data_IF_100858984625
#
_entry.id   IF_100858984625
#
_cell.length_a   1.000
_cell.length_b   1.000
_cell.length_c   1.000
_cell.angle_alpha   90.00
_cell.angle_beta   90.00
_cell.angle_gamma   90.00
#
_symmetry.space_group_name_H-M   'P 1'
#
loop_
_entity.id
_entity.type
_entity.pdbx_description
1 polymer ?
#
# COMPACT_ATOMS: atom_id res chain seq x y z
N UNK A 1 -15.26 -25.31 24.37
CA UNK A 1 -15.50 -23.72 23.91
C UNK A 1 -14.14 -23.65 23.44
N UNK A 2 -14.27 -23.37 21.71
CA UNK A 2 -12.94 -22.94 21.17
C UNK A 2 -12.39 -21.45 21.28
N UNK A 3 -10.96 -21.80 21.96
CA UNK A 3 -10.52 -20.11 22.69
C UNK A 3 -10.48 -19.57 20.64
N UNK A 4 -11.25 -18.89 19.95
CA UNK A 4 -10.78 -18.26 18.91
C UNK A 4 -9.47 -17.46 19.30
N UNK A 5 -8.83 -17.93 18.84
CA UNK A 5 -7.25 -16.95 19.00
C UNK A 5 -7.51 -15.36 18.04
N UNK A 6 -7.92 -14.62 18.67
CA UNK A 6 -8.20 -13.16 17.80
C UNK A 6 -6.53 -13.18 17.24
N UNK A 7 -6.09 -13.67 16.32
CA UNK A 7 -4.99 -13.40 15.77
C UNK A 7 -5.49 -11.40 15.24
N UNK A 8 -4.87 -10.82 15.56
CA UNK A 8 -4.72 -9.51 15.71
C UNK A 8 -4.76 -8.96 14.37
N UNK A 9 -5.56 -8.64 13.71
CA UNK A 9 -5.81 -8.78 12.18
C UNK A 9 -5.07 -6.90 11.33
N UNK A 10 -4.23 -6.96 11.24
CA UNK A 10 -3.57 -5.56 10.68
C UNK A 10 -4.03 -5.47 9.66
N UNK A 11 -5.13 -4.08 9.41
CA UNK A 11 -5.96 -3.62 7.97
C UNK A 11 -5.29 -2.71 7.51
N UNK A 12 -5.16 -2.49 6.48
CA UNK A 12 -4.11 -1.36 5.81
C UNK A 12 -4.53 -0.57 4.63
N UNK A 13 -4.61 0.30 4.62
CA UNK A 13 -5.66 0.82 3.57
C UNK A 13 -5.05 2.26 2.94
N UNK A 14 -5.28 2.78 2.01
CA UNK A 14 -5.01 3.84 1.17
C UNK A 14 -6.03 4.94 1.37
N UNK A 15 -6.82 5.57 1.65
CA UNK A 15 -7.88 6.45 2.01
C UNK A 15 -7.59 7.55 1.15
N UNK A 16 -6.36 8.47 0.87
CA UNK A 16 -6.45 9.37 0.31
C UNK A 16 -4.72 9.48 -0.14
N UNK A 17 -4.38 10.38 -1.24
CA UNK A 17 -3.10 10.89 -1.55
C UNK A 17 -3.20 12.34 -1.42
N UNK A 18 -2.16 12.74 -0.76
CA UNK A 18 -1.87 14.40 -0.40
C UNK A 18 -0.40 14.87 -1.29
N UNK A 19 -0.85 16.07 -1.48
CA UNK A 19 -0.20 17.08 -2.52
C UNK A 19 1.05 17.77 -1.23
N UNK A 20 2.27 17.58 -0.95
CA UNK A 20 3.10 18.14 0.04
C UNK A 20 4.09 19.20 -1.20
N UNK A 21 3.79 20.53 -1.17
CA UNK A 21 5.69 21.13 -1.08
C UNK A 21 6.41 21.40 -0.56
N UNK A 22 7.48 21.46 -1.08
CA UNK A 22 8.20 21.53 -0.68
C UNK A 22 9.28 23.54 -0.70
N UNK A 23 10.03 23.81 0.05
CA UNK A 23 10.86 25.20 0.38
C UNK A 23 11.22 25.74 -1.46
N UNK A 24 11.21 24.91 -2.17
CA UNK A 24 11.43 25.18 -3.51
C UNK A 24 10.06 25.16 -4.16
N UNK A 25 9.06 25.10 -3.60
CA UNK A 25 7.34 25.29 -4.62
C UNK A 25 7.15 23.91 -5.12
N UNK A 26 8.97 23.03 -5.00
CA UNK A 26 7.77 21.97 -5.98
C UNK A 26 7.05 20.18 -5.34
N UNK A 27 5.73 20.43 -6.17
CA UNK A 27 4.69 19.30 -5.49
C UNK A 27 5.14 18.24 -5.57
N UNK A 28 5.04 17.21 -4.23
CA UNK A 28 5.55 15.76 -4.33
C UNK A 28 4.24 15.77 -3.57
N UNK A 29 3.91 14.20 -4.40
CA UNK A 29 2.55 13.33 -4.26
C UNK A 29 2.75 12.14 -3.21
N UNK A 30 2.52 12.54 -1.84
CA UNK A 30 2.23 11.31 -0.91
C UNK A 30 1.16 10.13 -0.71
N UNK A 31 1.02 8.92 -0.62
CA UNK A 31 0.02 8.37 -0.35
C UNK A 31 0.21 8.33 1.00
N UNK A 32 -1.49 8.29 1.56
CA UNK A 32 -1.69 8.29 3.08
C UNK A 32 -2.27 7.11 3.11
N UNK A 33 -1.30 6.30 4.00
CA UNK A 33 -1.42 4.70 4.05
C UNK A 33 -1.57 4.58 5.83
N UNK A 34 -3.17 4.06 6.12
CA UNK A 34 -3.75 3.95 7.40
C UNK A 34 -3.46 2.71 7.99
N UNK A 35 -3.20 2.26 9.03
CA UNK A 35 -2.96 1.11 9.72
C UNK A 35 -4.22 0.85 10.56
N UNK A 36 -5.01 0.35 10.59
CA UNK A 36 -5.49 -0.18 11.85
C UNK A 36 -5.19 -2.28 12.56
N UNK A 37 -5.11 -1.68 13.97
CA UNK A 37 -3.98 -2.70 14.50
C UNK A 37 -4.80 -2.72 16.24
N UNK A 38 -4.78 -3.37 16.44
CA UNK A 38 -5.79 -3.81 17.88
C UNK A 38 -6.30 -2.22 18.53
N UNK A 39 -7.19 -2.46 17.28
CA UNK A 39 -8.10 -1.04 17.81
C UNK A 39 -7.74 0.46 17.29
N UNK A 40 -6.07 0.23 17.50
CA UNK A 40 -5.61 1.70 16.96
C UNK A 40 -5.23 1.87 15.91
N UNK A 41 -5.71 3.06 15.07
CA UNK A 41 -5.50 3.55 13.91
C UNK A 41 -4.45 4.55 14.16
N UNK A 42 -3.87 3.91 12.64
CA UNK A 42 -2.51 4.90 13.01
C UNK A 42 -2.19 5.15 11.11
N UNK A 43 -1.33 6.63 11.06
CA UNK A 43 -1.21 6.96 9.28
C UNK A 43 0.53 6.56 9.18
N UNK A 44 0.74 6.62 7.80
CA UNK A 44 2.01 7.01 7.60
C UNK A 44 1.87 7.71 6.15
N UNK A 45 2.62 8.77 5.39
CA UNK A 45 3.11 9.35 4.66
C UNK A 45 4.26 8.46 3.43
N UNK A 46 3.75 8.26 2.50
CA UNK A 46 4.81 7.21 1.78
C UNK A 46 4.69 7.78 0.43
N UNK A 47 5.33 7.99 -0.60
CA UNK A 47 6.02 7.93 -1.88
C UNK A 47 6.20 6.89 -2.88
N UNK A 48 5.90 7.06 -3.95
CA UNK A 48 5.07 5.47 -4.77
C UNK A 48 6.78 4.46 -4.51
N UNK A 49 7.92 5.47 -4.83
CA UNK A 49 9.50 4.57 -4.71
C UNK A 49 9.37 3.53 -3.51
N UNK A 50 9.04 4.16 -2.35
CA UNK A 50 8.74 3.42 -1.06
C UNK A 50 8.05 2.01 -0.54
N UNK A 51 6.94 2.01 -1.77
CA UNK A 51 6.37 1.10 -1.97
C UNK A 51 6.99 -0.35 -2.79
N UNK A 52 7.82 0.00 -4.03
CA UNK A 52 8.80 -0.52 -4.90
C UNK A 52 9.54 -0.72 -3.72
N UNK A 53 10.27 -0.21 -2.85
CA UNK A 53 11.61 -0.67 -2.09
C UNK A 53 10.69 -1.53 -0.87
N UNK A 54 9.53 -1.34 -0.40
CA UNK A 54 8.77 -3.05 0.39
C UNK A 54 9.00 -4.24 -0.29
N UNK A 55 8.42 -3.57 -2.06
CA UNK A 55 8.06 -4.82 -2.58
C UNK A 55 9.53 -5.67 -2.92
N UNK A 56 10.24 -4.96 -3.37
CA UNK A 56 11.74 -5.16 -3.51
C UNK A 56 12.20 -6.52 -2.02
N UNK A 57 11.88 -5.69 -0.86
CA UNK A 57 12.14 -6.40 0.54
C UNK A 57 10.99 -8.06 0.30
N UNK A 58 9.83 -7.67 -0.12
CA UNK A 58 8.78 -8.97 0.64
C UNK A 58 8.65 -9.98 -0.59
N UNK A 59 9.62 -9.52 -1.62
CA UNK A 59 9.63 -10.67 -2.55
C UNK A 59 10.96 -11.82 -2.37
N UNK A 60 11.39 -11.30 -1.26
CA UNK A 60 12.82 -12.21 -1.08
C UNK A 60 12.14 -13.32 0.06
N UNK A 61 11.28 -12.60 1.13
CA UNK A 61 10.46 -13.14 2.17
C UNK A 61 9.07 -14.38 1.85
N UNK A 62 8.67 -14.02 0.25
CA UNK A 62 7.41 -14.49 0.03
C UNK A 62 7.21 -14.12 -1.15
N UNK A 63 6.45 -15.09 -2.18
CA UNK A 63 6.07 -15.13 -3.34
C UNK A 63 5.02 -13.93 -3.44
N UNK A 64 5.30 -12.59 -3.55
CA UNK A 64 4.33 -11.48 -3.94
C UNK A 64 3.88 -11.47 -5.41
N UNK A 65 2.66 -11.10 -5.57
CA UNK A 65 2.41 -10.56 -6.61
C UNK A 65 2.73 -9.52 -7.47
N UNK A 66 2.62 -9.31 -8.27
CA UNK A 66 3.14 -8.63 -9.32
C UNK A 66 2.73 -6.79 -9.09
N UNK A 67 3.94 -6.27 -8.98
CA UNK A 67 3.95 -4.92 -8.12
C UNK A 67 3.27 -3.73 -9.36
N UNK A 68 2.55 -2.82 -8.95
CA UNK A 68 2.00 -1.80 -9.94
C UNK A 68 2.50 -0.56 -10.00
N UNK A 69 3.86 -0.84 -10.74
CA UNK A 69 4.60 0.11 -11.41
C UNK A 69 4.32 0.85 -12.93
N UNK A 70 4.71 1.95 -12.83
CA UNK A 70 4.01 2.82 -14.10
C UNK A 70 5.70 2.22 -15.05
N UNK A 71 6.75 1.57 -15.16
CA UNK A 71 7.29 0.56 -15.57
C UNK A 71 6.52 -0.66 -16.45
N UNK A 72 5.42 -1.43 -16.26
CA UNK A 72 4.68 -2.25 -16.65
C UNK A 72 4.05 -1.39 -17.65
N UNK A 73 3.97 -1.55 -19.10
CA UNK A 73 3.61 -1.08 -19.95
C UNK A 73 2.01 -0.96 -19.88
N UNK A 74 1.28 -2.21 -19.70
CA UNK A 74 -0.32 -2.64 -19.02
C UNK A 74 -0.51 -1.54 -18.36
N UNK A 75 0.19 -1.52 -17.26
CA UNK A 75 -0.24 -0.36 -16.02
C UNK A 75 0.25 1.02 -16.36
N UNK A 76 0.70 1.65 -17.22
CA UNK A 76 2.22 2.82 -17.47
C UNK A 76 0.12 4.03 -17.30
N UNK A 77 -0.88 3.93 -18.05
CA UNK A 77 -2.12 4.86 -18.71
C UNK A 77 -2.80 5.00 -17.64
N UNK A 78 -2.74 4.31 -16.51
CA UNK A 78 -3.63 4.46 -15.41
C UNK A 78 -4.21 5.60 -14.66
N UNK A 79 -5.53 6.26 -14.52
CA UNK A 79 -5.66 7.18 -13.97
C UNK A 79 -5.13 6.91 -12.55
N UNK A 80 -4.81 8.41 -11.76
CA UNK A 80 -4.35 8.04 -10.51
C UNK A 80 -5.33 7.69 -9.46
N UNK A 81 -6.50 8.06 -9.15
CA UNK A 81 -7.41 7.20 -8.11
C UNK A 81 -6.87 5.86 -8.24
N UNK A 82 -7.10 5.38 -9.72
CA UNK A 82 -7.13 3.61 -9.90
C UNK A 82 -5.25 3.10 -9.28
N UNK A 83 -4.89 4.07 -9.63
CA UNK A 83 -2.90 4.20 -8.99
C UNK A 83 -3.20 3.64 -7.46
N UNK A 84 -4.16 4.35 -7.24
CA UNK A 84 -4.00 4.13 -5.43
C UNK A 84 -4.79 3.07 -5.16
N UNK A 85 -5.67 2.57 -5.74
CA UNK A 85 -6.50 1.49 -5.26
C UNK A 85 -5.62 0.13 -6.13
N UNK A 86 -4.66 0.24 -6.43
CA UNK A 86 -3.68 -0.50 -7.17
C UNK A 86 -2.92 -1.28 -6.56
N UNK A 87 -2.23 0.42 -6.07
CA UNK A 87 -1.22 0.06 -4.50
C UNK A 87 -1.84 -0.32 -3.23
N UNK A 88 -3.13 -0.28 -2.70
CA UNK A 88 -3.80 -0.54 -1.74
C UNK A 88 -4.40 -2.09 -1.47
N UNK A 89 -4.75 -2.64 -2.98
CA UNK A 89 -4.92 -4.21 -3.42
C UNK A 89 -3.81 -4.60 -3.32
N UNK A 90 -2.18 -4.37 -3.75
CA UNK A 90 -0.98 -4.86 -3.71
C UNK A 90 -0.85 -4.91 -2.11
N UNK A 91 -1.04 -3.60 -1.12
CA UNK A 91 -0.59 -3.73 0.01
C UNK A 91 -1.81 -4.97 1.29
N UNK A 92 -2.61 -4.66 0.71
CA UNK A 92 -3.92 -5.82 1.34
C UNK A 92 -3.70 -7.27 0.90
N UNK A 93 -2.54 -7.62 0.98
CA UNK A 93 -1.73 -9.29 0.48
C UNK A 93 -3.32 -10.66 0.95
N UNK A 94 -3.74 -10.06 1.83
CA UNK A 94 -5.08 -10.75 2.72
C UNK A 94 -5.54 -11.59 1.38
N UNK A 95 -5.97 -10.97 -0.18
CA UNK A 95 -6.90 -11.31 -1.06
C UNK A 95 -6.09 -12.91 -1.73
N UNK A 96 -5.10 -13.00 -1.79
CA UNK A 96 -4.26 -13.77 -2.42
C UNK A 96 -3.80 -15.12 -1.70
N UNK A 97 -3.48 -15.20 -0.22
CA UNK A 97 -3.46 -16.55 0.72
C UNK A 97 -4.56 -17.11 0.50
N UNK A 98 -5.81 -16.60 0.78
CA UNK A 98 -6.69 -17.19 1.17
C UNK A 98 -7.69 -18.04 -0.66
N UNK A 99 -7.48 -18.23 -1.26
CA UNK A 99 -7.44 -18.49 -2.65
C UNK A 99 -6.79 -20.04 -3.07
#
# INVERSE_FOLDING_TARGET
MGIQEDIPTIEVSIPSMEKEEDESGKTRKLFRVEVLFNQRKHFVLRKTREFQTLHRKLRKLIQTPDFPSKRNPHLRTKPLEQRRQELEDYIQVKKIINK
#
